data_IF_581273257768
#
_entry.id   IF_581273257768
#
_cell.length_a   1.000
_cell.length_b   1.000
_cell.length_c   1.000
_cell.angle_alpha   90.00
_cell.angle_beta   90.00
_cell.angle_gamma   90.00
#
_symmetry.space_group_name_H-M   'P 1'
#
loop_
_entity.id
_entity.type
_entity.pdbx_description
1 polymer ?
#
# COMPACT_ATOMS: atom_id res chain seq x y z
N UNK A 1 0.10 25.96 15.18
CA UNK A 1 0.02 25.07 14.23
C UNK A 1 0.03 23.72 14.57
N UNK A 2 1.16 23.82 15.43
CA UNK A 2 1.76 22.51 15.99
C UNK A 2 0.74 22.12 17.37
N UNK A 3 0.04 23.08 17.67
CA UNK A 3 -0.49 22.27 18.94
C UNK A 3 -0.81 20.83 19.55
N UNK A 4 -1.52 19.96 17.87
CA UNK A 4 -1.80 18.90 18.19
C UNK A 4 -0.45 17.68 18.51
N UNK A 5 0.51 18.42 17.96
CA UNK A 5 1.88 17.56 18.32
C UNK A 5 2.61 17.58 19.60
N UNK A 6 2.08 18.63 20.45
CA UNK A 6 2.05 18.08 22.19
C UNK A 6 1.27 16.68 22.59
N UNK A 7 0.15 16.82 21.85
CA UNK A 7 -0.76 15.07 21.72
C UNK A 7 0.01 14.00 21.63
N UNK A 8 0.71 13.67 20.52
CA UNK A 8 1.24 13.02 19.98
C UNK A 8 2.62 12.84 20.80
N UNK A 9 3.68 13.78 21.45
CA UNK A 9 4.65 13.94 21.95
C UNK A 9 4.27 13.18 23.09
N UNK A 10 3.17 13.53 24.08
CA UNK A 10 2.40 12.31 25.37
C UNK A 10 2.48 11.22 24.90
N UNK A 11 1.44 10.97 23.98
CA UNK A 11 1.16 9.48 23.19
C UNK A 11 2.18 9.00 23.15
N UNK A 12 3.93 9.13 22.91
CA UNK A 12 5.44 8.68 22.67
C UNK A 12 6.03 8.46 23.80
N UNK A 13 5.47 9.26 24.74
CA UNK A 13 6.33 8.92 25.98
C UNK A 13 5.58 7.81 26.74
N UNK A 14 4.31 7.72 26.93
CA UNK A 14 3.24 7.01 27.50
C UNK A 14 3.75 5.48 26.77
N UNK A 15 3.80 5.40 25.54
CA UNK A 15 3.89 3.95 24.65
C UNK A 15 5.29 3.70 25.14
N UNK A 16 6.41 4.07 25.53
CA UNK A 16 7.51 4.12 25.81
C UNK A 16 7.74 3.77 27.93
N UNK A 17 6.38 4.46 28.48
CA UNK A 17 6.61 3.86 30.30
C UNK A 17 5.71 2.38 29.62
N UNK A 18 5.00 2.36 29.37
CA UNK A 18 3.88 1.17 29.01
C UNK A 18 4.62 0.20 28.19
N UNK A 19 5.52 0.22 27.71
CA UNK A 19 6.45 -1.19 27.07
C UNK A 19 7.56 -1.76 28.16
N UNK A 20 7.88 -0.83 29.64
CA UNK A 20 8.48 -0.97 30.48
C UNK A 20 8.37 -1.43 31.74
N UNK A 21 6.63 -2.00 31.30
CA UNK A 21 5.49 -2.33 32.73
C UNK A 21 5.75 -3.86 32.18
N UNK A 22 5.57 -4.59 33.35
CA UNK A 22 5.81 -5.96 33.44
C UNK A 22 4.85 -6.91 32.70
N UNK A 23 2.79 -5.71 32.97
CA UNK A 23 1.91 -6.50 32.37
C UNK A 23 2.39 -6.64 29.94
N UNK A 24 2.53 -5.46 30.01
CA UNK A 24 3.53 -5.27 28.47
C UNK A 24 4.00 -6.23 27.93
N UNK A 25 4.78 -6.88 29.37
CA UNK A 25 5.32 -8.24 28.46
C UNK A 25 4.43 -9.41 28.71
N UNK A 26 3.74 -9.58 29.37
CA UNK A 26 3.14 -10.98 29.54
C UNK A 26 1.95 -11.07 28.29
N UNK A 27 2.04 -9.93 27.36
CA UNK A 27 0.82 -10.02 25.78
C UNK A 27 1.76 -9.64 25.13
N UNK A 28 2.44 -10.30 24.37
CA UNK A 28 2.98 -10.37 22.74
C UNK A 28 2.85 -9.56 21.97
N UNK A 29 1.02 -10.37 21.89
CA UNK A 29 0.74 -9.12 20.56
C UNK A 29 0.29 -8.12 20.76
N UNK A 30 -0.31 -7.48 22.26
CA UNK A 30 -0.21 -5.81 22.69
C UNK A 30 1.15 -5.23 22.57
N UNK A 31 2.14 -6.09 22.85
CA UNK A 31 3.42 -5.58 22.89
C UNK A 31 3.52 -5.31 21.02
N UNK A 32 3.66 -6.09 20.78
CA UNK A 32 3.96 -6.20 18.73
C UNK A 32 3.30 -4.47 18.81
N UNK A 33 2.35 -4.45 18.84
CA UNK A 33 1.58 -3.40 18.48
C UNK A 33 2.03 -2.33 19.28
N UNK A 34 1.90 -2.12 20.37
CA UNK A 34 2.84 -0.44 21.23
C UNK A 34 4.32 -0.08 20.30
N UNK A 35 4.77 -1.46 19.86
CA UNK A 35 5.99 -1.19 19.30
C UNK A 35 6.01 -0.99 18.13
N UNK A 36 4.99 -0.95 17.19
CA UNK A 36 4.50 -0.52 16.29
C UNK A 36 4.12 0.70 15.91
N UNK A 37 3.33 1.13 16.85
CA UNK A 37 2.81 2.85 16.49
C UNK A 37 3.92 3.59 17.61
N UNK A 38 4.91 2.85 18.45
CA UNK A 38 6.11 3.86 19.05
C UNK A 38 7.13 4.05 17.66
N UNK A 39 6.96 2.88 16.64
CA UNK A 39 7.83 3.22 15.33
C UNK A 39 7.76 4.27 14.87
N UNK A 40 6.56 4.11 14.81
CA UNK A 40 5.97 4.96 13.55
C UNK A 40 5.64 6.50 13.88
N UNK A 41 6.05 6.62 15.40
CA UNK A 41 5.79 7.99 16.05
C UNK A 41 7.37 8.50 15.74
N UNK A 42 8.24 7.66 16.47
CA UNK A 42 9.43 8.25 16.23
C UNK A 42 9.97 9.41 15.43
N UNK A 43 9.85 9.13 14.63
CA UNK A 43 10.35 10.37 13.61
C UNK A 43 9.96 11.51 13.28
N UNK A 44 8.69 11.15 13.96
CA UNK A 44 8.20 12.74 14.19
C UNK A 44 8.23 13.20 15.65
N UNK A 45 8.44 12.78 16.46
CA UNK A 45 8.80 13.56 17.79
C UNK A 45 10.30 13.81 17.67
N UNK A 46 10.86 13.42 17.11
CA UNK A 46 12.22 13.54 17.13
C UNK A 46 12.24 14.95 16.10
N UNK A 47 11.97 14.76 14.70
CA UNK A 47 11.53 16.10 13.80
C UNK A 47 10.86 17.32 14.38
N UNK A 48 10.15 16.63 15.71
CA UNK A 48 9.26 18.30 16.54
C UNK A 48 10.58 18.59 17.86
N UNK A 49 10.89 17.48 17.94
CA UNK A 49 12.34 18.15 19.72
C UNK A 49 13.12 18.97 18.62
N UNK A 50 13.57 18.80 17.96
CA UNK A 50 14.92 19.12 16.81
C UNK A 50 14.16 20.73 16.88
N UNK A 51 13.35 20.89 15.81
CA UNK A 51 12.33 21.73 15.48
C UNK A 51 12.04 22.81 16.97
N UNK A 52 11.60 22.37 18.14
CA UNK A 52 11.06 23.33 19.05
C UNK A 52 12.45 23.61 19.75
N UNK A 53 14.07 22.31 19.66
CA UNK A 53 14.98 22.95 20.21
C UNK A 53 15.93 24.52 19.48
N UNK A 54 15.28 24.41 18.11
CA UNK A 54 16.13 25.07 17.04
C UNK A 54 15.28 26.65 17.19
N UNK A 55 13.76 26.72 17.39
CA UNK A 55 12.71 27.83 17.40
C UNK A 55 13.35 28.41 18.86
N UNK A 56 13.73 28.01 19.96
CA UNK A 56 14.16 28.53 20.87
C UNK A 56 15.48 29.23 20.28
N UNK A 57 16.01 28.80 19.83
CA UNK A 57 17.89 29.46 18.99
C UNK A 57 17.35 30.80 18.78
N UNK A 58 16.66 30.75 17.57
CA UNK A 58 15.82 31.58 16.96
C UNK A 58 15.24 32.76 17.70
N UNK A 59 15.07 31.90 18.91
CA UNK A 59 14.28 33.46 19.75
C UNK A 59 15.23 33.96 20.33
N UNK A 60 15.87 33.56 21.09
CA UNK A 60 17.08 33.91 21.67
C UNK A 60 18.05 34.89 20.66
N UNK A 61 18.45 34.54 19.34
CA UNK A 61 18.98 35.21 18.58
C UNK A 61 18.42 36.43 17.85
N UNK A 62 17.14 36.62 18.08
CA UNK A 62 16.38 37.61 18.01
C UNK A 62 16.04 38.45 19.16
N UNK A 63 16.19 38.14 20.05
CA UNK A 63 15.89 38.88 21.24
C UNK A 63 17.11 39.08 21.29
N UNK A 64 18.76 38.95 21.03
CA UNK A 64 20.09 39.58 21.09
C UNK A 64 20.43 40.48 20.03
N UNK A 65 19.32 40.37 19.22
CA UNK A 65 19.45 41.46 17.59
C UNK A 65 18.32 42.40 17.84
N UNK A 66 17.63 42.50 18.80
CA UNK A 66 16.66 43.46 19.51
C UNK A 66 17.41 44.75 20.32
N UNK A 67 18.66 44.33 21.10
CA UNK A 67 19.40 44.89 21.79
C UNK A 67 20.75 44.91 21.58
N UNK A 68 21.06 45.15 20.23
CA UNK A 68 22.74 44.97 19.56
C UNK A 68 23.37 45.82 20.40
N UNK A 69 24.89 44.87 20.90
CA UNK A 69 25.84 45.28 20.98
C UNK A 69 26.27 46.17 20.28
N UNK A 70 27.85 47.42 20.72
CA UNK A 70 28.29 48.41 20.06
C UNK A 70 29.21 47.38 19.19
N UNK A 71 29.36 46.25 19.40
CA UNK A 71 30.28 44.90 18.40
C UNK A 71 29.41 44.55 17.09
N UNK A 72 29.45 45.58 16.17
CA UNK A 72 29.00 45.50 14.52
C UNK A 72 29.61 43.57 14.21
N UNK A 73 30.79 43.37 14.23
CA UNK A 73 31.26 41.80 13.72
C UNK A 73 30.50 41.12 14.16
N UNK A 74 29.80 41.03 15.81
CA UNK A 74 29.24 39.91 16.62
C UNK A 74 27.98 40.15 15.98
N UNK A 75 27.35 41.32 15.71
CA UNK A 75 26.05 41.61 15.22
C UNK A 75 25.73 40.84 13.66
N UNK A 76 26.72 41.13 13.01
CA UNK A 76 26.94 40.43 11.94
C UNK A 76 26.91 38.80 11.77
N UNK A 77 27.63 38.04 12.95
CA UNK A 77 27.63 36.86 13.60
C UNK A 77 26.34 36.47 13.67
N UNK A 78 25.82 37.23 14.90
CA UNK A 78 24.47 36.46 15.06
C UNK A 78 22.96 36.95 13.95
N UNK A 79 23.64 37.66 12.67
CA UNK A 79 22.54 37.57 11.72
C UNK A 79 22.90 36.90 11.09
N UNK A 80 23.74 36.01 10.64
CA UNK A 80 24.52 35.31 9.81
C UNK A 80 23.59 34.19 10.15
N UNK A 81 23.79 33.38 11.41
CA UNK A 81 23.35 32.41 12.14
C UNK A 81 21.99 32.44 12.38
N UNK A 82 21.16 33.37 12.58
CA UNK A 82 19.81 33.95 12.26
C UNK A 82 19.24 33.35 10.93
N UNK A 83 20.31 33.61 9.98
CA UNK A 83 19.05 33.14 8.50
C UNK A 83 19.74 31.79 8.44
N UNK A 84 20.73 31.11 8.62
CA UNK A 84 21.28 29.56 9.12
C UNK A 84 20.24 28.60 9.90
N UNK A 85 19.91 29.74 10.59
CA UNK A 85 18.61 28.34 11.17
C UNK A 85 17.08 28.70 11.15
N UNK A 86 17.00 29.77 10.33
CA UNK A 86 15.54 29.98 10.12
C UNK A 86 15.44 28.87 8.59
N UNK A 87 16.51 29.01 7.86
CA UNK A 87 16.45 28.07 7.10
C UNK A 87 16.02 26.72 7.66
N UNK A 88 17.13 25.86 8.41
CA UNK A 88 16.88 25.05 8.80
C UNK A 88 15.57 24.89 9.75
N UNK A 89 15.09 25.26 10.36
CA UNK A 89 13.49 25.99 11.03
C UNK A 89 12.12 25.42 9.75
N UNK A 90 12.71 25.96 8.40
CA UNK A 90 11.68 25.79 7.60
C UNK A 90 12.05 24.45 6.73
N UNK A 91 12.88 23.79 6.66
CA UNK A 91 13.37 22.53 6.16
C UNK A 91 12.49 21.29 6.91
N UNK A 92 12.99 22.20 8.24
CA UNK A 92 11.95 20.93 9.87
C UNK A 92 10.77 20.80 9.60
N UNK A 93 10.26 22.00 9.65
CA UNK A 93 8.80 22.63 9.40
C UNK A 93 8.03 21.28 8.22
N UNK A 94 9.03 21.83 7.01
CA UNK A 94 8.56 20.62 5.73
C UNK A 94 8.37 19.30 5.85
N UNK A 95 9.55 19.08 6.55
CA UNK A 95 9.50 17.54 7.41
C UNK A 95 8.71 17.23 8.40
N UNK A 96 8.40 17.95 9.12
CA UNK A 96 7.14 17.78 9.75
C UNK A 96 5.68 17.51 9.08
N UNK A 97 5.44 18.24 8.54
CA UNK A 97 3.89 18.03 7.13
C UNK A 97 4.32 17.09 6.57
N UNK A 98 5.07 16.61 5.91
CA UNK A 98 5.36 15.23 5.55
C UNK A 98 5.33 14.30 6.16
N UNK A 99 5.48 14.07 7.56
CA UNK A 99 5.52 12.82 8.59
C UNK A 99 4.00 13.42 8.88
N UNK A 100 3.15 13.87 8.94
CA UNK A 100 2.05 14.00 9.29
C UNK A 100 0.73 13.95 8.18
N UNK A 101 1.26 13.49 7.02
CA UNK A 101 0.40 13.32 6.31
C UNK A 101 0.42 11.43 6.21
N UNK A 102 -1.24 11.54 6.31
CA UNK A 102 -1.93 9.93 6.65
C UNK A 102 -0.82 9.07 5.53
N UNK A 103 -0.69 8.26 6.32
CA UNK A 103 -0.06 7.05 5.85
C UNK A 103 -0.83 6.09 5.31
N UNK A 104 -0.67 5.19 4.15
CA UNK A 104 -1.77 4.19 3.45
C UNK A 104 -1.48 3.21 4.55
N UNK A 105 -2.40 2.36 5.33
CA UNK A 105 -2.36 1.28 5.58
C UNK A 105 -2.00 -0.25 4.94
N UNK A 106 -1.94 0.20 3.68
CA UNK A 106 -1.07 -1.12 3.08
C UNK A 106 0.39 -0.45 2.40
N UNK A 107 0.90 1.07 3.02
CA UNK A 107 2.51 0.87 2.40
C UNK A 107 3.49 -0.14 2.71
N UNK A 108 2.87 -0.65 3.90
CA UNK A 108 3.94 -1.82 4.23
C UNK A 108 4.26 -2.94 4.02
N UNK A 109 2.94 -3.43 3.10
CA UNK A 109 2.46 -4.57 2.33
C UNK A 109 3.37 -5.33 1.47
N UNK A 110 3.68 -6.51 1.26
CA UNK A 110 4.40 -6.96 0.01
C UNK A 110 2.59 -6.83 -1.21
N UNK A 111 3.21 -6.96 -2.50
CA UNK A 111 2.49 -6.88 -3.22
C UNK A 111 2.27 -8.03 -4.63
N UNK A 112 1.41 -8.51 -4.65
CA UNK A 112 0.77 -8.71 -6.15
C UNK A 112 1.44 -8.16 -7.25
N UNK A 113 2.37 -8.26 -8.04
CA UNK A 113 2.23 -8.00 -9.37
C UNK A 113 2.07 -8.44 -10.81
N UNK A 114 1.46 -7.70 -11.41
CA UNK A 114 0.87 -8.42 -12.61
C UNK A 114 1.30 -7.33 -14.13
N UNK A 115 1.83 -8.48 -15.25
CA UNK A 115 2.14 -7.49 -15.87
C UNK A 115 1.58 -7.85 -17.12
N UNK A 116 0.94 -7.15 -18.30
CA UNK A 116 0.30 -7.84 -19.47
C UNK A 116 1.05 -7.62 -20.79
N UNK A 117 1.08 -8.06 -21.86
CA UNK A 117 1.10 -7.47 -22.95
C UNK A 117 -0.19 -6.59 -23.22
N UNK A 118 0.02 -5.59 -23.83
CA UNK A 118 -0.99 -4.60 -24.70
C UNK A 118 -0.80 -4.21 -26.38
N UNK A 119 -0.92 -3.82 -26.34
CA UNK A 119 -1.05 -3.18 -28.01
C UNK A 119 0.70 -3.19 -28.72
N UNK A 120 0.83 -4.05 -29.66
CA UNK A 120 1.75 -4.28 -30.43
C UNK A 120 2.48 -5.45 -30.66
N UNK A 121 1.30 -6.78 -30.37
CA UNK A 121 1.82 -7.85 -30.48
C UNK A 121 3.02 -8.88 -29.92
N UNK A 122 3.81 -9.45 -30.41
CA UNK A 122 4.95 -9.87 -30.05
C UNK A 122 6.19 -9.19 -29.30
N UNK A 123 6.10 -7.79 -29.90
CA UNK A 123 6.89 -6.83 -29.30
C UNK A 123 6.30 -6.28 -27.90
N UNK A 124 4.99 -6.09 -27.81
CA UNK A 124 4.45 -5.56 -26.66
C UNK A 124 5.14 -7.10 -25.21
N UNK A 125 4.74 -8.18 -26.11
CA UNK A 125 4.87 -9.14 -24.94
C UNK A 125 7.15 -9.01 -24.74
N UNK A 126 7.67 -9.24 -25.81
CA UNK A 126 9.08 -8.61 -25.25
C UNK A 126 9.11 -7.47 -24.58
N UNK A 127 8.30 -6.43 -24.46
CA UNK A 127 8.76 -5.60 -23.62
C UNK A 127 7.96 -6.00 -22.37
N UNK A 128 6.98 -6.66 -22.24
CA UNK A 128 6.82 -7.32 -21.13
C UNK A 128 7.44 -7.89 -20.14
N UNK A 129 8.63 -8.66 -20.56
CA UNK A 129 9.46 -9.53 -20.62
C UNK A 129 10.51 -8.34 -19.80
N UNK A 130 10.78 -7.09 -20.52
CA UNK A 130 11.84 -6.16 -20.04
C UNK A 130 11.58 -5.55 -18.88
N UNK A 131 10.30 -5.49 -18.80
CA UNK A 131 9.19 -4.61 -17.18
C UNK A 131 9.53 -5.63 -16.38
N UNK A 132 9.28 -7.46 -16.49
CA UNK A 132 9.72 -8.02 -15.59
C UNK A 132 11.34 -8.12 -14.87
N UNK A 133 11.92 -7.98 -15.71
CA UNK A 133 13.43 -8.45 -15.24
C UNK A 133 13.33 -6.79 -14.82
N UNK A 134 13.39 -5.69 -15.31
CA UNK A 134 14.02 -4.51 -14.35
C UNK A 134 12.57 -4.26 -13.02
N UNK A 135 11.68 -5.07 -12.69
CA UNK A 135 11.45 -4.56 -11.78
C UNK A 135 12.07 -6.17 -10.51
N UNK A 136 12.23 -7.07 -11.04
CA UNK A 136 13.14 -8.16 -10.44
C UNK A 136 14.43 -7.64 -9.93
N UNK A 137 14.97 -7.14 -11.15
CA UNK A 137 16.84 -6.62 -10.43
C UNK A 137 16.79 -5.58 -9.41
N UNK A 138 15.34 -4.72 -9.55
CA UNK A 138 15.06 -3.39 -8.62
C UNK A 138 14.75 -4.42 -7.24
N UNK A 139 13.89 -5.08 -7.05
CA UNK A 139 13.44 -5.68 -5.88
C UNK A 139 14.63 -6.53 -5.30
N UNK A 140 15.74 -7.12 -6.19
CA UNK A 140 16.97 -7.78 -6.06
C UNK A 140 17.74 -6.38 -5.16
N UNK A 141 18.09 -5.32 -5.86
CA UNK A 141 18.63 -3.95 -4.74
C UNK A 141 18.00 -3.69 -3.80
N UNK A 142 16.42 -3.87 -4.01
CA UNK A 142 16.05 -3.47 -2.36
C UNK A 142 16.12 -4.47 -1.33
N UNK A 143 16.66 -5.82 -1.62
CA UNK A 143 17.26 -6.91 -0.98
C UNK A 143 15.02 -7.42 -0.46
N UNK A 144 14.42 -7.40 -1.63
CA UNK A 144 13.00 -8.07 -1.41
C UNK A 144 13.08 -9.60 -1.99
N UNK A 145 12.31 -10.31 -1.74
CA UNK A 145 12.22 -11.42 -2.15
C UNK A 145 11.15 -10.99 -3.51
N UNK A 146 11.21 -12.28 -4.42
CA UNK A 146 10.75 -12.45 -5.81
C UNK A 146 10.14 -13.36 -5.80
N UNK A 147 9.02 -13.90 -6.15
CA UNK A 147 8.94 -15.35 -6.44
C UNK A 147 7.55 -15.25 -7.70
N UNK A 148 7.41 -15.90 -8.54
CA UNK A 148 6.70 -16.07 -9.95
C UNK A 148 5.54 -16.74 -9.50
N UNK A 149 4.58 -16.33 -9.72
CA UNK A 149 3.30 -17.22 -9.60
C UNK A 149 2.04 -17.61 -10.57
N UNK A 150 2.51 -17.12 -11.61
CA UNK A 150 1.82 -16.99 -12.78
C UNK A 150 3.00 -16.58 -14.19
N UNK A 151 3.10 -17.45 -15.51
CA UNK A 151 3.83 -16.91 -16.32
C UNK A 151 2.95 -17.69 -17.58
N UNK A 152 2.74 -16.95 -18.76
CA UNK A 152 2.39 -17.23 -19.66
C UNK A 152 3.63 -16.87 -21.03
N UNK A 153 4.42 -17.45 -21.62
CA UNK A 153 5.08 -17.06 -22.47
C UNK A 153 4.90 -17.06 -23.84
N UNK A 154 5.77 -16.63 -25.03
CA UNK A 154 5.56 -16.92 -26.20
C UNK A 154 6.61 -17.47 -26.50
N UNK A 155 6.52 -18.34 -27.86
CA UNK A 155 7.63 -19.00 -28.72
C UNK A 155 8.77 -18.41 -28.96
N UNK A 156 8.98 -16.59 -28.81
CA UNK A 156 9.88 -16.19 -29.10
C UNK A 156 10.50 -15.14 -27.77
N UNK A 157 9.94 -15.95 -26.58
CA UNK A 157 10.50 -15.67 -24.95
C UNK A 157 10.13 -14.14 -24.70
N UNK A 158 9.04 -13.66 -25.49
CA UNK A 158 8.28 -12.57 -24.76
C UNK A 158 7.06 -13.01 -23.59
N UNK A 159 6.53 -12.57 -23.19
CA UNK A 159 5.64 -13.02 -21.89
C UNK A 159 4.54 -11.92 -21.83
N UNK A 160 3.02 -12.82 -22.50
CA UNK A 160 1.83 -12.32 -22.77
C UNK A 160 1.53 -11.81 -21.49
N UNK A 161 1.48 -12.57 -20.39
CA UNK A 161 0.83 -12.02 -18.89
C UNK A 161 2.25 -12.72 -17.97
N UNK A 162 2.31 -11.71 -16.73
CA UNK A 162 3.19 -12.76 -15.61
C UNK A 162 2.47 -12.33 -14.61
N UNK A 163 2.33 -12.91 -13.70
CA UNK A 163 1.79 -12.75 -12.00
C UNK A 163 3.24 -12.84 -11.13
N UNK A 164 3.49 -12.05 -10.51
CA UNK A 164 4.62 -12.42 -9.44
C UNK A 164 4.38 -11.77 -8.05
N UNK A 165 5.10 -12.12 -6.81
CA UNK A 165 5.27 -11.52 -5.79
C UNK A 165 6.58 -10.79 -5.73
N UNK A 166 6.20 -9.89 -4.80
CA UNK A 166 7.40 -9.11 -3.90
C UNK A 166 7.11 -8.98 -2.75
N UNK A 167 7.79 -9.50 -1.79
CA UNK A 167 8.02 -9.71 -0.77
C UNK A 167 8.91 -8.89 -0.16
N UNK A 168 8.42 -7.74 1.39
CA UNK A 168 9.61 -6.70 1.84
C UNK A 168 8.81 -5.76 2.61
N UNK A 169 9.88 -5.08 3.48
CA UNK A 169 9.10 -3.99 4.25
C UNK A 169 8.72 -2.92 3.17
N UNK A 170 7.69 -2.23 2.91
CA UNK A 170 7.35 -0.89 2.61
C UNK A 170 7.59 -0.97 0.95
N UNK A 171 7.06 -2.21 0.55
CA UNK A 171 7.16 -2.60 -0.87
C UNK A 171 5.95 -1.60 -1.95
N UNK A 172 4.73 -2.06 -1.05
CA UNK A 172 3.98 -1.10 -1.38
C UNK A 172 4.11 0.50 -2.10
N UNK A 173 4.67 1.34 -1.25
CA UNK A 173 5.04 3.04 -0.73
C UNK A 173 5.35 2.69 -2.22
N UNK A 174 6.24 2.36 -2.24
CA UNK A 174 6.98 2.64 -3.84
C UNK A 174 6.92 1.80 -5.01
N UNK A 175 6.02 0.68 -5.08
CA UNK A 175 5.75 0.07 -6.49
C UNK A 175 4.36 0.48 -7.11
N UNK A 176 3.69 0.96 -5.86
CA UNK A 176 2.30 1.36 -5.75
C UNK A 176 2.05 2.78 -7.17
N UNK A 177 3.30 3.25 -7.60
CA UNK A 177 3.54 4.07 -8.50
C UNK A 177 3.23 3.76 -10.21
N UNK A 178 4.12 2.51 -10.31
CA UNK A 178 3.99 1.66 -11.60
C UNK A 178 3.21 1.14 -11.77
N UNK A 179 1.85 1.31 -11.09
CA UNK A 179 0.60 0.70 -12.08
C UNK A 179 -0.11 1.63 -13.02
N UNK A 180 -0.37 1.13 -14.15
CA UNK A 180 -0.59 2.20 -15.40
C UNK A 180 -0.63 0.91 -16.73
N UNK A 181 -0.27 1.98 -18.12
CA UNK A 181 0.09 1.83 -19.06
C UNK A 181 1.70 2.41 -19.41
N UNK A 182 2.55 1.27 -19.82
CA UNK A 182 3.87 1.67 -20.38
C UNK A 182 3.92 1.66 -21.67
N UNK A 183 4.52 2.64 -22.54
CA UNK A 183 4.84 2.48 -23.28
C UNK A 183 6.28 2.22 -24.06
N UNK A 184 6.86 1.85 -25.22
CA UNK A 184 7.51 1.25 -25.36
C UNK A 184 7.93 1.90 -26.88
N UNK A 185 8.78 2.91 -27.11
CA UNK A 185 9.15 3.23 -29.12
C UNK A 185 10.89 2.81 -28.94
N UNK A 186 10.70 1.70 -29.67
CA UNK A 186 11.92 1.02 -30.34
C UNK A 186 11.86 0.29 -31.35
N UNK A 187 12.76 -0.01 -32.51
CA UNK A 187 12.67 -0.66 -33.37
C UNK A 187 12.95 -2.44 -32.91
N UNK A 188 11.72 -2.69 -33.00
CA UNK A 188 11.37 -4.66 -32.56
C UNK A 188 12.59 -5.33 -33.06
N UNK A 189 12.88 -6.09 -32.36
CA UNK A 189 14.01 -7.57 -32.95
C UNK A 189 13.59 -8.15 -34.29
N UNK A 190 11.82 -8.25 -34.26
CA UNK A 190 11.43 -9.01 -35.43
C UNK A 190 10.89 -7.95 -36.78
N UNK A 191 11.12 -6.64 -36.81
CA UNK A 191 11.64 -5.57 -37.84
C UNK A 191 12.55 -5.39 -38.73
N UNK A 192 12.20 -6.39 -39.72
CA UNK A 192 13.24 -6.02 -40.58
C UNK A 192 13.88 -4.88 -41.54
N UNK A 193 13.15 -3.54 -41.40
CA UNK A 193 13.20 -2.52 -42.33
C UNK A 193 13.73 -1.80 -41.30
N UNK A 194 14.05 -1.65 -40.21
CA UNK A 194 14.08 -0.58 -38.97
C UNK A 194 13.62 0.66 -38.28
N UNK A 195 12.09 0.22 -38.99
CA UNK A 195 10.98 1.05 -38.58
C UNK A 195 10.93 0.90 -36.80
N UNK A 196 10.56 2.21 -36.42
CA UNK A 196 10.06 2.74 -34.89
C UNK A 196 8.78 2.11 -34.82
N UNK A 197 8.43 1.15 -34.21
CA UNK A 197 6.93 0.66 -33.56
C UNK A 197 7.05 0.97 -31.99
N UNK A 198 5.47 1.22 -31.30
CA UNK A 198 4.91 2.18 -30.44
C UNK A 198 4.32 0.85 -30.19
N UNK A 199 4.60 0.22 -28.73
CA UNK A 199 4.11 -1.01 -28.15
C UNK A 199 3.88 -0.74 -26.79
N UNK A 200 2.61 -0.99 -26.11
CA UNK A 200 2.96 -1.02 -24.52
C UNK A 200 2.22 -1.94 -23.99
N UNK A 201 2.95 -2.22 -23.03
CA UNK A 201 2.26 -3.36 -21.56
C UNK A 201 1.56 -2.72 -20.03
N UNK A 202 0.76 -3.22 -19.76
CA UNK A 202 -0.13 -2.69 -18.66
C UNK A 202 0.73 -3.75 -16.95
N UNK A 203 0.85 -2.21 -16.27
CA UNK A 203 1.16 -3.22 -14.91
C UNK A 203 -0.19 -2.94 -13.92
N UNK A 204 -0.27 -3.93 -13.52
CA UNK A 204 -1.08 -3.27 -12.06
C UNK A 204 -0.46 -3.94 -10.63
N UNK A 205 -0.53 -3.32 -10.00
CA UNK A 205 -0.03 -3.40 -8.55
C UNK A 205 -0.63 -3.59 -7.35
N UNK A 206 -1.27 -4.53 -6.71
CA UNK A 206 -1.87 -4.62 -5.99
C UNK A 206 -1.29 -5.40 -4.39
N UNK A 207 -1.75 -4.52 -3.06
CA UNK A 207 -0.88 -5.30 -1.92
C UNK A 207 -1.60 -6.55 -1.57
N UNK A 208 -0.61 -7.28 -1.21
CA UNK A 208 -0.65 -8.32 -0.88
C UNK A 208 -2.62 -8.49 0.13
N UNK A 209 -3.50 -9.43 0.00
CA UNK A 209 -4.10 -9.75 0.84
C UNK A 209 -4.10 -10.25 1.92
N UNK A 210 -4.27 -10.07 3.03
CA UNK A 210 -4.73 -10.55 4.38
C UNK A 210 -5.38 -12.21 3.96
N UNK A 211 -5.73 -13.47 5.02
CA UNK A 211 -6.72 -14.47 4.66
C UNK A 211 -7.88 -13.67 5.39
N UNK A 212 -9.22 -13.87 4.74
CA UNK A 212 -10.07 -13.55 5.19
C UNK A 212 -10.33 -14.78 5.95
N UNK A 213 -10.09 -14.41 7.58
CA UNK A 213 -10.77 -15.11 8.58
C UNK A 213 -12.27 -14.68 8.79
N UNK A 214 -12.70 -15.20 9.33
CA UNK A 214 -14.69 -15.39 9.81
C UNK A 214 -14.51 -15.51 11.44
N UNK A 215 -14.66 -14.85 12.21
CA UNK A 215 -15.33 -14.97 13.37
C UNK A 215 -16.85 -14.99 13.50
N UNK A 216 -17.02 -15.91 14.15
CA UNK A 216 -18.85 -15.54 13.92
C UNK A 216 -19.06 -15.44 15.69
N UNK A 217 -19.70 -14.04 16.19
CA UNK A 217 -19.98 -13.70 17.70
C UNK A 217 -21.70 -14.78 17.29
N UNK A 218 -21.51 -15.05 18.68
CA UNK A 218 -22.82 -15.83 19.24
C UNK A 218 -24.14 -15.48 19.33
N UNK A 219 -23.30 -13.36 19.50
CA UNK A 219 -24.53 -12.55 19.70
C UNK A 219 -25.09 -12.13 18.34
N UNK A 220 -24.89 -12.12 17.31
CA UNK A 220 -24.99 -12.20 15.79
C UNK A 220 -26.02 -13.10 15.29
N UNK A 221 -26.18 -14.28 16.05
CA UNK A 221 -27.09 -15.47 15.47
C UNK A 221 -27.91 -15.46 16.25
N UNK A 222 -29.44 -15.88 15.88
CA UNK A 222 -30.28 -16.20 16.06
C UNK A 222 -30.83 -17.71 15.93
N UNK A 223 -30.73 -18.23 16.60
CA UNK A 223 -31.09 -19.99 16.62
C UNK A 223 -32.42 -20.36 17.07
N UNK A 224 -33.06 -20.87 16.06
CA UNK A 224 -34.46 -21.29 16.09
C UNK A 224 -34.90 -22.71 15.89
N UNK A 225 -35.69 -23.58 16.96
CA UNK A 225 -36.00 -25.03 16.84
C UNK A 225 -37.37 -24.95 16.00
N UNK A 226 -37.29 -26.17 15.57
CA UNK A 226 -38.36 -26.34 14.52
C UNK A 226 -39.01 -27.90 14.38
N UNK A 227 -39.76 -28.23 13.58
CA UNK A 227 -39.89 -29.64 13.13
C UNK A 227 -40.02 -29.72 12.09
N UNK A 228 -39.32 -30.96 11.84
CA UNK A 228 -38.71 -31.46 10.16
C UNK A 228 -39.93 -31.77 9.71
N UNK A 229 -39.91 -31.62 8.59
CA UNK A 229 -40.88 -31.97 7.46
C UNK A 229 -39.88 -32.94 6.49
N UNK A 230 -41.40 -33.67 6.39
CA UNK A 230 -40.75 -35.07 5.74
C UNK A 230 -41.72 -36.31 5.88
N UNK A 231 -41.34 -37.54 4.75
CA UNK A 231 -42.28 -38.62 5.30
C UNK A 231 -41.30 -39.71 6.39
N UNK A 232 -41.79 -39.85 7.64
CA UNK A 232 -41.22 -39.95 8.43
C UNK A 232 -42.03 -40.52 10.07
N UNK A 233 -41.61 -41.39 10.52
CA UNK A 233 -42.41 -42.20 11.75
C UNK A 233 -42.91 -40.92 12.75
N UNK A 234 -43.20 -41.52 14.23
CA UNK A 234 -43.73 -40.51 15.44
C UNK A 234 -42.68 -39.55 15.67
N UNK A 235 -41.20 -39.74 15.27
CA UNK A 235 -40.29 -39.41 16.13
C UNK A 235 -39.86 -37.89 15.16
N UNK A 236 -40.25 -38.02 14.03
CA UNK A 236 -40.37 -36.35 12.92
C UNK A 236 -41.47 -35.87 13.57
N UNK A 237 -42.76 -35.99 13.43
CA UNK A 237 -43.69 -35.32 13.96
C UNK A 237 -43.89 -34.71 15.18
N UNK A 238 -42.80 -35.47 16.59
CA UNK A 238 -43.06 -35.30 17.87
C UNK A 238 -41.97 -34.33 18.41
N UNK A 239 -40.99 -34.25 17.94
CA UNK A 239 -39.45 -33.98 18.12
C UNK A 239 -38.63 -32.49 17.19
N UNK A 240 -39.07 -31.25 18.12
CA UNK A 240 -38.19 -30.35 17.56
C UNK A 240 -36.62 -30.19 17.37
N UNK A 241 -36.40 -31.17 16.17
CA UNK A 241 -34.87 -31.84 15.63
C UNK A 241 -34.04 -30.59 14.84
N UNK A 242 -35.14 -30.23 13.93
CA UNK A 242 -34.33 -28.98 13.02
C UNK A 242 -34.41 -27.77 13.55
N UNK A 243 -33.21 -27.05 13.25
CA UNK A 243 -32.31 -26.12 13.68
C UNK A 243 -32.78 -24.69 12.39
N UNK A 244 -32.77 -23.73 12.34
CA UNK A 244 -32.76 -22.48 11.60
C UNK A 244 -31.60 -21.65 12.42
N UNK A 245 -30.73 -21.28 11.81
CA UNK A 245 -29.73 -20.48 12.19
C UNK A 245 -29.88 -18.84 11.60
N UNK A 246 -30.46 -17.77 11.54
CA UNK A 246 -29.93 -16.68 11.06
C UNK A 246 -28.88 -15.49 11.41
N UNK A 247 -28.04 -15.36 10.86
CA UNK A 247 -27.00 -14.42 10.82
C UNK A 247 -27.77 -12.74 11.13
N UNK A 248 -27.75 -12.38 12.19
CA UNK A 248 -28.82 -10.82 12.60
C UNK A 248 -28.17 -9.94 11.39
N UNK A 249 -26.89 -9.82 11.14
CA UNK A 249 -26.56 -8.85 10.30
C UNK A 249 -26.46 -8.92 8.97
N UNK A 250 -26.42 -10.25 8.26
CA UNK A 250 -26.68 -10.35 6.59
C UNK A 250 -27.65 -11.06 6.43
N UNK A 251 -28.68 -11.07 7.64
CA UNK A 251 -29.91 -11.97 6.84
C UNK A 251 -29.74 -13.33 6.52
N UNK A 252 -28.54 -13.73 6.68
CA UNK A 252 -28.63 -15.48 6.03
C UNK A 252 -28.97 -16.36 6.96
N UNK A 253 -30.05 -17.00 6.22
CA UNK A 253 -30.69 -18.08 6.79
C UNK A 253 -30.19 -19.69 6.38
N UNK A 254 -29.71 -20.22 7.38
CA UNK A 254 -29.30 -21.88 7.10
C UNK A 254 -30.18 -22.58 7.87
N UNK A 255 -30.92 -23.91 7.35
CA UNK A 255 -31.53 -24.93 7.99
C UNK A 255 -31.16 -26.29 7.69
N UNK A 256 -30.86 -26.72 8.78
CA UNK A 256 -30.38 -27.84 8.72
C UNK A 256 -31.19 -29.19 9.72
N UNK A 257 -31.83 -30.02 9.16
CA UNK A 257 -33.02 -31.22 9.32
C UNK A 257 -32.32 -32.82 9.21
N UNK A 258 -31.36 -32.94 8.71
CA UNK A 258 -30.27 -33.84 7.91
C UNK A 258 -30.38 -35.15 9.62
N UNK A 259 -30.19 -34.92 10.65
CA UNK A 259 -29.95 -35.68 12.03
C UNK A 259 -31.08 -35.61 12.24
N UNK A 260 -30.43 -36.62 13.29
CA UNK A 260 -31.96 -36.73 14.40
C UNK A 260 -31.57 -36.12 16.01
N UNK A 261 -30.84 -35.42 16.10
CA UNK A 261 -29.90 -34.83 16.84
C UNK A 261 -30.00 -33.60 16.98
N UNK A 262 -30.40 -32.70 17.34
CA UNK A 262 -30.73 -31.21 17.41
C UNK A 262 -29.68 -30.30 17.69
N UNK A 263 -28.35 -31.11 18.53
CA UNK A 263 -26.78 -30.70 18.39
C UNK A 263 -26.19 -30.82 16.99
N UNK A 264 -26.60 -32.07 16.58
CA UNK A 264 -26.01 -32.10 15.67
C UNK A 264 -26.33 -31.38 14.38
N UNK A 265 -27.62 -31.67 14.02
CA UNK A 265 -28.31 -30.00 13.00
C UNK A 265 -27.79 -28.49 13.26
N UNK A 266 -27.81 -28.27 14.73
CA UNK A 266 -27.43 -26.60 14.84
C UNK A 266 -25.32 -26.94 14.34
N UNK A 267 -24.72 -27.65 15.21
CA UNK A 267 -23.22 -27.97 14.50
C UNK A 267 -23.09 -27.66 12.92
N UNK A 268 -23.99 -28.80 12.21
CA UNK A 268 -24.14 -28.40 10.83
C UNK A 268 -24.34 -27.20 10.11
N UNK A 269 -25.43 -26.57 10.87
CA UNK A 269 -26.12 -25.44 10.07
C UNK A 269 -25.27 -24.06 10.45
N UNK A 270 -24.62 -24.14 11.81
CA UNK A 270 -23.30 -23.34 12.06
C UNK A 270 -22.15 -23.29 11.04
N UNK A 271 -21.84 -24.98 10.45
CA UNK A 271 -20.75 -24.83 9.59
C UNK A 271 -21.13 -23.95 8.03
N UNK A 272 -22.23 -24.64 7.82
CA UNK A 272 -22.62 -24.18 6.79
C UNK A 272 -22.66 -22.80 6.49
N UNK A 273 -23.40 -21.93 7.64
CA UNK A 273 -23.40 -20.81 8.01
C UNK A 273 -22.24 -19.93 7.27
N UNK A 274 -21.14 -20.40 8.32
CA UNK A 274 -19.27 -20.32 8.27
C UNK A 274 -19.04 -19.94 6.83
N UNK A 275 -19.17 -21.42 6.10
CA UNK A 275 -19.08 -21.45 4.65
C UNK A 275 -19.59 -20.57 3.63
N UNK A 276 -20.78 -20.32 3.67
CA UNK A 276 -21.47 -19.20 3.20
C UNK A 276 -21.20 -17.77 3.52
N UNK A 277 -20.88 -17.45 4.49
CA UNK A 277 -20.49 -16.35 4.88
C UNK A 277 -18.90 -15.86 4.80
N UNK A 278 -18.00 -16.65 4.80
CA UNK A 278 -17.04 -16.75 4.00
C UNK A 278 -16.42 -16.89 2.56
N UNK A 279 -17.52 -17.72 1.71
CA UNK A 279 -17.84 -17.15 0.35
C UNK A 279 -18.73 -16.10 0.26
N UNK A 280 -19.37 -15.39 0.89
CA UNK A 280 -19.99 -14.02 0.50
C UNK A 280 -18.86 -13.04 0.76
N UNK A 281 -17.95 -12.95 1.81
CA UNK A 281 -16.95 -12.01 1.76
C UNK A 281 -15.70 -12.36 1.22
N UNK A 282 -15.39 -13.40 0.82
CA UNK A 282 -14.61 -13.66 -0.59
C UNK A 282 -14.85 -12.53 -1.85
N UNK A 283 -15.94 -13.35 -2.32
CA UNK A 283 -16.87 -12.72 -3.19
C UNK A 283 -16.75 -11.04 -3.28
N UNK A 284 -17.07 -10.86 -2.53
CA UNK A 284 -17.25 -9.24 -1.58
C UNK A 284 -15.71 -8.41 -2.60
N UNK A 285 -14.56 -8.97 -1.70
CA UNK A 285 -13.19 -8.86 -1.55
C UNK A 285 -12.62 -8.97 -3.15
N UNK A 286 -13.18 -9.71 -3.98
CA UNK A 286 -12.36 -10.22 -5.59
C UNK A 286 -13.02 -9.36 -6.41
N UNK A 287 -14.40 -8.90 -5.92
CA UNK A 287 -14.97 -7.62 -6.51
C UNK A 287 -14.52 -6.48 -6.29
N UNK A 288 -13.99 -5.92 -5.46
CA UNK A 288 -13.40 -4.63 -4.52
C UNK A 288 -12.43 -4.75 -5.62
N UNK A 289 -11.25 -6.39 -5.61
CA UNK A 289 -10.11 -6.30 -5.89
C UNK A 289 -10.14 -6.36 -7.55
N UNK A 290 -11.05 -7.19 -7.79
CA UNK A 290 -10.68 -6.71 -9.72
C UNK A 290 -11.09 -5.29 -10.04
N UNK A 291 -11.94 -4.59 -9.30
CA UNK A 291 -12.37 -2.99 -9.60
C UNK A 291 -11.36 -2.23 -9.30
N UNK A 292 -10.42 -2.50 -8.40
CA UNK A 292 -9.58 -1.40 -8.47
C UNK A 292 -8.05 -2.34 -9.77
N UNK A 293 -8.06 -3.20 -9.39
CA UNK A 293 -7.57 -3.47 -10.72
C UNK A 293 -7.74 -3.31 -11.83
N UNK A 294 -8.34 -3.65 -12.57
CA UNK A 294 -9.24 -2.48 -13.83
C UNK A 294 -9.29 -1.32 -13.72
N UNK A 295 -9.47 -0.45 -12.86
CA UNK A 295 -8.88 0.90 -12.75
C UNK A 295 -7.85 0.93 -12.94
N UNK A 296 -6.72 0.70 -13.04
CA UNK A 296 -5.71 0.74 -12.85
C UNK A 296 -4.90 0.29 -14.35
N UNK A 297 -5.29 -0.45 -15.02
CA UNK A 297 -5.00 -1.05 -16.66
C UNK A 297 -5.37 -0.62 -17.53
N UNK A 298 -6.77 0.82 -17.13
CA UNK A 298 -7.48 1.16 -18.08
C UNK A 298 -7.53 -0.09 -19.52
N UNK A 299 -7.65 0.68 -20.68
CA UNK A 299 -7.79 0.03 -21.97
C UNK A 299 -6.72 -1.05 -22.38
N UNK A 300 -5.49 -0.61 -21.78
CA UNK A 300 -4.31 -0.61 -22.57
C UNK A 300 -3.58 -0.06 -23.55
N UNK A 301 -4.44 1.11 -24.28
CA UNK A 301 -4.36 1.52 -24.91
C UNK A 301 -3.18 3.15 -24.94
N UNK A 302 -2.36 3.22 -26.17
CA UNK A 302 -1.40 3.68 -26.07
C UNK A 302 -1.25 5.31 -25.66
N UNK A 303 -2.97 5.83 -25.85
CA UNK A 303 -3.14 6.92 -25.34
C UNK A 303 -3.29 7.39 -23.35
N UNK A 304 -3.63 5.72 -22.96
CA UNK A 304 -3.41 5.83 -21.61
C UNK A 304 -1.95 5.83 -20.60
N UNK A 305 -0.64 6.25 -21.61
CA UNK A 305 0.31 5.85 -21.45
C UNK A 305 0.47 7.22 -20.08
N UNK A 306 1.27 5.91 -18.81
CA UNK A 306 2.03 7.12 -17.63
C UNK A 306 2.92 7.16 -18.13
N UNK A 307 3.98 6.25 -18.69
CA UNK A 307 5.45 6.55 -18.92
C UNK A 307 5.88 6.18 -20.24
N UNK A 308 6.82 6.87 -21.14
CA UNK A 308 7.77 6.30 -22.20
C UNK A 308 9.09 5.81 -22.09
N UNK A 309 9.12 4.43 -22.70
CA UNK A 309 10.52 4.34 -22.62
C UNK A 309 10.77 4.43 -24.16
N UNK A 310 11.83 5.51 -24.56
CA UNK A 310 11.91 5.93 -25.70
C UNK A 310 13.72 5.53 -26.31
N UNK A 311 13.96 4.15 -26.85
CA UNK A 311 15.36 3.63 -26.95
C UNK A 311 16.05 4.60 -28.30
N UNK A 312 15.50 4.99 -29.25
CA UNK A 312 16.28 5.41 -30.15
C UNK A 312 17.03 6.97 -29.57
N UNK A 313 16.05 7.89 -28.27
CA UNK A 313 16.78 8.73 -27.88
C UNK A 313 17.20 8.53 -26.54
N UNK A 314 17.40 7.15 -25.98
CA UNK A 314 17.82 6.73 -24.90
C UNK A 314 16.97 7.73 -23.53
N UNK A 315 15.88 7.85 -23.86
CA UNK A 315 15.38 8.53 -22.70
C UNK A 315 14.12 8.01 -21.66
N UNK A 316 13.70 8.16 -20.75
CA UNK A 316 12.63 7.46 -20.11
C UNK A 316 11.74 8.80 -19.99
N UNK A 317 10.62 8.92 -19.86
CA UNK A 317 9.66 10.07 -19.74
C UNK A 317 8.02 9.29 -19.13
N UNK A 318 8.04 10.26 -18.06
CA UNK A 318 7.20 10.05 -16.62
C UNK A 318 6.13 10.96 -17.08
N UNK A 319 4.92 10.42 -18.08
CA UNK A 319 3.97 12.07 -18.25
C UNK A 319 3.46 12.46 -16.87
N UNK A 320 2.75 11.93 -15.99
CA UNK A 320 2.50 12.30 -14.54
C UNK A 320 3.04 13.44 -14.15
N UNK A 321 4.27 13.87 -14.18
CA UNK A 321 4.83 14.59 -13.41
C UNK A 321 5.64 15.37 -14.19
N UNK A 322 5.63 14.98 -15.67
CA UNK A 322 6.56 15.82 -17.04
C UNK A 322 8.44 15.16 -16.48
N UNK A 323 8.12 14.38 -16.14
CA UNK A 323 9.66 14.11 -15.96
C UNK A 323 10.44 13.21 -16.51
N UNK A 324 11.69 13.92 -17.43
CA UNK A 324 12.21 13.28 -18.24
C UNK A 324 14.17 12.82 -17.95
N UNK A 325 14.06 11.30 -18.09
CA UNK A 325 15.50 11.21 -17.72
C UNK A 325 16.00 10.27 -18.91
N UNK A 326 17.81 10.74 -18.65
CA UNK A 326 18.32 10.06 -19.97
C UNK A 326 19.06 8.67 -19.19
N UNK A 327 19.86 8.13 -19.92
CA UNK A 327 19.94 6.40 -19.77
C UNK A 327 19.07 5.46 -19.11
N UNK A 328 18.29 5.13 -20.20
CA UNK A 328 17.28 4.29 -20.42
C UNK A 328 17.69 2.68 -19.83
N UNK A 329 18.99 2.27 -20.31
CA UNK A 329 19.65 1.34 -19.57
C UNK A 329 19.19 0.93 -18.07
N UNK A 330 19.75 2.40 -17.46
CA UNK A 330 20.24 2.17 -16.22
C UNK A 330 19.22 1.72 -15.60
N UNK A 331 17.74 2.64 -15.53
CA UNK A 331 16.28 2.44 -15.63
C UNK A 331 16.03 1.15 -15.92
N UNK A 332 16.18 0.46 -16.88
CA UNK A 332 15.36 -1.49 -16.87
C UNK A 332 16.79 -2.02 -16.56
N UNK A 333 17.54 -1.96 -16.25
CA UNK A 333 19.03 -3.17 -14.71
C UNK A 333 18.43 -2.29 -13.62
N UNK A 334 17.00 -1.88 -12.78
CA UNK A 334 16.85 -1.63 -11.96
C UNK A 334 16.92 -0.24 -11.31
N UNK A 335 17.27 0.49 -11.69
CA UNK A 335 17.56 2.07 -10.99
C UNK A 335 16.34 2.82 -10.98
N UNK A 336 15.26 2.43 -10.23
CA UNK A 336 13.97 2.77 -10.32
C UNK A 336 14.23 4.26 -9.55
N UNK A 337 14.67 4.41 -8.44
CA UNK A 337 14.94 5.23 -7.68
C UNK A 337 14.67 6.47 -8.05
N UNK A 338 15.19 6.68 -9.37
CA UNK A 338 15.50 8.05 -10.15
C UNK A 338 13.92 8.26 -10.74
N UNK A 339 13.24 7.38 -11.27
CA UNK A 339 11.92 7.73 -11.76
C UNK A 339 10.57 8.10 -10.02
N UNK A 340 11.43 7.24 -8.88
CA UNK A 340 9.96 6.58 -7.68
C UNK A 340 9.94 7.71 -6.84
N UNK A 341 11.23 8.12 -6.83
CA UNK A 341 11.51 9.37 -5.65
C UNK A 341 10.86 10.43 -6.03
N UNK A 342 10.77 11.08 -7.61
CA UNK A 342 10.16 12.06 -7.69
C UNK A 342 9.11 12.54 -7.69
N UNK A 343 8.22 10.70 -8.07
CA UNK A 343 6.92 10.40 -8.17
C UNK A 343 6.25 10.11 -6.56
N UNK A 344 6.35 10.05 -5.81
CA UNK A 344 6.64 9.89 -4.35
C UNK A 344 6.48 11.50 -4.03
N UNK A 345 7.61 12.14 -3.75
CA UNK A 345 7.51 13.79 -3.63
C UNK A 345 6.34 14.47 -4.06
N UNK A 346 6.13 14.49 -5.57
CA UNK A 346 5.03 15.18 -6.30
C UNK A 346 4.10 14.85 -5.52
N UNK A 347 3.45 13.23 -5.09
CA UNK A 347 2.40 12.62 -4.60
C UNK A 347 2.31 13.25 -3.42
N UNK A 348 3.26 13.42 -2.16
CA UNK A 348 3.56 13.97 -0.66
C UNK A 348 2.54 15.66 -1.29
N UNK A 349 3.32 16.65 -2.09
CA UNK A 349 3.01 17.72 -2.28
C UNK A 349 1.69 17.86 -2.47
N UNK A 350 1.12 17.12 -3.91
CA UNK A 350 -0.47 16.84 -3.85
C UNK A 350 -1.29 16.85 -2.89
N UNK A 351 -0.84 16.06 -2.16
CA UNK A 351 -1.72 15.81 -0.62
C UNK A 351 -1.37 17.00 0.20
N UNK A 352 -0.85 17.20 0.42
CA UNK A 352 -0.24 18.96 1.63
C UNK A 352 -1.43 19.70 0.73
N UNK A 353 -1.26 19.59 -0.33
CA UNK A 353 -2.48 20.39 -1.00
C UNK A 353 -3.80 20.77 -0.98
N UNK A 354 -3.70 19.14 -1.07
CA UNK A 354 -5.52 18.90 -0.43
C UNK A 354 -5.59 18.76 0.82
N UNK A 355 -4.93 18.75 1.96
CA UNK A 355 -4.95 18.54 3.08
C UNK A 355 -4.26 19.88 3.79
N UNK A 356 -4.60 21.03 3.94
CA UNK A 356 -4.05 22.35 4.35
C UNK A 356 -3.99 22.12 5.88
N UNK A 357 -2.72 21.26 6.31
CA UNK A 357 -2.81 21.37 8.17
C UNK A 357 -3.35 22.58 8.63
N UNK A 358 -4.46 23.21 9.35
CA UNK A 358 -4.30 24.31 9.99
C UNK A 358 -3.80 24.02 10.77
#
# INVERSE_FOLDING_TARGET
MFDDLSQVKRRYEELAYRMTTPEAMNDPAAYAAMMREYKELTPLVEAYRSYTALQKEVDEEKALLDAPTEDAAFNDMVQQELRENWQKLEDLEQKIRLLLLPKDANDEKSIIMEIRAGAGGEEAALFAHSLHRMYTMYAARQNWACSVISLNETELGGVKEITFSIEGPGVYSRLKFESGVHRVQRVPETETQGRIHTSTATVAVMPEAEEVELELDPKDLRIDTFRSSGAGGQHINKTSSAIRVTHLPTGMVVECQDQRSQRENKEQALKVLRSRLLQQKQEAYDQEYNAKRQSQVGSGDRSEKIRTYNFPQDRVTDHRIGLTLRNLQDILDGNLDRVIEPLILANQEEKLKNNPIQ
#
